data_IF_588481088643
#
_entry.id   IF_588481088643
#
_cell.length_a   1.000
_cell.length_b   1.000
_cell.length_c   1.000
_cell.angle_alpha   90.00
_cell.angle_beta   90.00
_cell.angle_gamma   90.00
#
_symmetry.space_group_name_H-M   'P 1'
#
loop_
_entity.id
_entity.type
_entity.pdbx_description
1 polymer ?
#
# COMPACT_ATOMS: atom_id res chain seq x y z
N UNK A 1 -6.94 -17.33 15.85
CA UNK A 1 -6.04 -16.76 14.90
C UNK A 1 -6.41 -15.40 14.64
N UNK A 2 -5.73 -14.46 14.64
CA UNK A 2 -5.95 -13.16 14.62
C UNK A 2 -6.09 -12.57 13.11
N UNK A 3 -7.44 -12.15 12.57
CA UNK A 3 -7.30 -11.24 11.16
C UNK A 3 -7.31 -10.02 11.10
N UNK A 4 -6.22 -9.59 10.33
CA UNK A 4 -6.26 -8.63 9.67
C UNK A 4 -6.39 -8.10 8.08
N UNK A 5 -7.00 -7.03 8.10
CA UNK A 5 -7.67 -6.51 6.91
C UNK A 5 -7.06 -5.37 6.20
N UNK A 6 -6.60 -5.53 5.55
CA UNK A 6 -5.53 -4.61 4.18
C UNK A 6 -6.25 -4.14 3.11
N UNK A 7 -6.54 -3.33 3.05
CA UNK A 7 -6.96 -2.87 1.77
C UNK A 7 -6.17 -1.59 1.00
N UNK A 8 -5.57 -1.37 -0.33
CA UNK A 8 -5.17 -1.12 -1.13
C UNK A 8 -5.30 -0.37 -1.62
N UNK A 9 -5.40 1.28 -1.67
CA UNK A 9 -5.75 2.53 -2.39
C UNK A 9 -4.93 3.26 -3.56
N UNK A 10 -5.34 4.11 -4.02
CA UNK A 10 -4.61 4.37 -4.90
C UNK A 10 -4.91 5.02 -6.34
N UNK A 11 -4.33 6.04 -7.51
CA UNK A 11 -4.99 5.92 -8.66
C UNK A 11 -5.07 4.53 -8.99
N UNK A 12 -5.31 5.29 -10.45
CA UNK A 12 -5.16 3.91 -11.99
C UNK A 12 -4.43 3.91 -12.80
N UNK A 13 -3.86 2.29 -12.68
CA UNK A 13 -2.42 2.22 -13.14
C UNK A 13 -1.06 2.60 -12.28
N UNK A 14 -1.21 2.83 -10.92
CA UNK A 14 -0.12 2.97 -9.90
C UNK A 14 0.46 1.56 -10.02
N UNK A 15 -0.06 0.17 -9.92
CA UNK A 15 0.51 -0.96 -9.76
C UNK A 15 -0.26 -1.47 -8.49
N UNK A 16 -1.35 -1.09 -8.16
CA UNK A 16 -1.88 -1.45 -6.68
C UNK A 16 -1.87 -3.15 -6.71
N UNK A 17 -2.27 -3.65 -8.01
CA UNK A 17 -2.91 -5.39 -8.51
C UNK A 17 -1.55 -5.69 -8.40
N UNK A 18 -0.57 -5.33 -9.44
CA UNK A 18 0.83 -6.17 -9.15
C UNK A 18 1.50 -6.14 -8.30
N UNK A 19 1.49 -5.32 -7.36
CA UNK A 19 1.94 -5.39 -5.71
C UNK A 19 1.10 -6.49 -4.88
N UNK A 20 0.18 -6.85 -4.67
CA UNK A 20 -0.65 -7.80 -4.15
C UNK A 20 -0.84 -9.27 -4.76
N UNK A 21 -0.58 -9.49 -6.31
CA UNK A 21 0.07 -10.27 -6.68
C UNK A 21 1.44 -10.78 -6.81
N UNK A 22 2.36 -9.59 -6.68
CA UNK A 22 3.81 -9.89 -6.48
C UNK A 22 4.24 -10.54 -5.15
N UNK A 23 3.33 -9.97 -4.23
CA UNK A 23 3.59 -10.24 -2.69
C UNK A 23 2.88 -11.59 -3.04
N UNK A 24 2.01 -11.84 -2.83
CA UNK A 24 1.45 -13.28 -2.74
C UNK A 24 1.55 -14.56 -3.23
N UNK A 25 2.42 -14.29 -4.54
CA UNK A 25 2.97 -15.33 -5.55
C UNK A 25 4.48 -15.33 -5.67
N UNK A 26 5.15 -14.12 -5.09
CA UNK A 26 6.54 -14.04 -4.83
C UNK A 26 7.09 -13.82 -6.50
N UNK A 27 5.92 -13.41 -7.90
CA UNK A 27 6.52 -13.25 -8.92
C UNK A 27 5.47 -12.14 -9.59
N UNK A 28 5.92 -11.41 -10.09
CA UNK A 28 5.37 -10.31 -11.01
C UNK A 28 4.47 -11.10 -12.17
N UNK A 29 3.19 -10.29 -12.07
CA UNK A 29 2.62 -11.01 -13.42
C UNK A 29 3.00 -10.61 -14.86
N UNK A 30 2.91 -11.24 -15.35
CA UNK A 30 3.44 -11.03 -16.81
C UNK A 30 2.46 -11.16 -17.69
N UNK A 31 0.91 -11.02 -17.18
CA UNK A 31 -0.28 -11.23 -18.26
C UNK A 31 -1.05 -10.04 -17.49
N UNK A 32 -1.52 -8.69 -17.97
CA UNK A 32 -2.75 -7.95 -17.26
C UNK A 32 -4.02 -8.58 -16.71
N UNK A 33 -4.26 -9.20 -15.37
CA UNK A 33 -5.12 -9.51 -14.93
C UNK A 33 -6.15 -8.53 -14.26
N UNK A 34 -7.31 -8.82 -14.99
CA UNK A 34 -8.31 -8.03 -14.55
C UNK A 34 -8.93 -8.12 -13.50
N UNK A 35 -8.64 -7.50 -12.12
CA UNK A 35 -9.09 -7.42 -10.56
C UNK A 35 -11.01 -7.50 -10.90
N UNK A 36 -11.51 -7.99 -10.35
CA UNK A 36 -12.92 -8.28 -10.58
C UNK A 36 -13.23 -8.12 -9.05
N UNK A 37 -12.26 -7.82 -8.17
CA UNK A 37 -12.00 -7.67 -6.54
C UNK A 37 -11.81 -9.17 -6.71
N UNK A 38 -10.53 -9.21 -6.29
CA UNK A 38 -9.91 -10.85 -5.72
C UNK A 38 -9.30 -10.30 -3.93
N UNK A 39 -10.08 -11.05 -3.17
CA UNK A 39 -9.81 -11.14 -1.98
C UNK A 39 -8.81 -12.39 -1.90
N UNK A 40 -7.52 -11.76 -1.63
CA UNK A 40 -6.55 -12.65 -1.02
C UNK A 40 -6.23 -12.87 0.23
N UNK A 41 -5.86 -14.00 0.76
CA UNK A 41 -5.15 -14.16 2.12
C UNK A 41 -4.22 -14.65 2.34
N UNK A 42 -3.26 -14.71 3.00
CA UNK A 42 -1.93 -15.04 3.12
C UNK A 42 -1.47 -15.09 4.91
N UNK A 43 -0.84 -16.25 5.27
CA UNK A 43 -0.62 -17.00 6.43
C UNK A 43 1.01 -15.97 6.83
N UNK A 44 1.41 -15.29 8.14
CA UNK A 44 2.46 -14.23 8.23
C UNK A 44 2.31 -14.71 9.47
N UNK A 45 4.34 -14.60 9.46
CA UNK A 45 4.66 -14.74 11.36
C UNK A 45 4.95 -13.61 11.30
N UNK A 46 4.42 -13.37 13.13
CA UNK A 46 5.08 -11.90 13.75
C UNK A 46 5.14 -12.38 14.88
N UNK A 47 6.43 -11.79 15.69
CA UNK A 47 6.80 -12.14 16.90
C UNK A 47 6.40 -14.14 17.56
N UNK A 48 6.25 -14.87 16.15
CA UNK A 48 6.24 -16.31 16.41
C UNK A 48 4.88 -16.37 16.30
N UNK A 49 3.73 -15.72 16.44
CA UNK A 49 2.18 -16.00 16.33
C UNK A 49 2.15 -15.47 15.03
N UNK A 50 0.90 -16.84 14.08
CA UNK A 50 0.78 -16.76 12.91
C UNK A 50 -0.75 -15.80 12.73
N UNK A 51 -0.66 -15.10 12.22
CA UNK A 51 -2.14 -13.87 11.28
C UNK A 51 -2.33 -13.71 10.15
N UNK A 52 -3.48 -13.87 9.80
CA UNK A 52 -3.94 -13.89 8.39
C UNK A 52 -4.41 -12.10 8.12
N UNK A 53 -3.39 -12.40 7.02
CA UNK A 53 -3.28 -10.84 6.34
C UNK A 53 -4.47 -11.17 5.29
N UNK A 54 -5.80 -11.04 4.95
CA UNK A 54 -6.38 -10.34 4.10
C UNK A 54 -6.19 -9.31 3.46
N UNK A 55 -6.11 -9.15 1.77
CA UNK A 55 -5.37 -8.40 1.37
C UNK A 55 -6.97 -8.08 -0.05
N UNK A 56 -6.94 -6.77 -0.04
CA UNK A 56 -8.36 -6.36 -0.61
C UNK A 56 -7.75 -5.52 -1.82
N UNK A 57 -7.66 -5.35 -3.02
CA UNK A 57 -8.07 -4.46 -4.20
C UNK A 57 -9.27 -3.60 -4.11
N UNK A 58 -8.90 -2.33 -4.25
CA UNK A 58 -9.85 -1.43 -4.58
C UNK A 58 -9.69 -0.98 -6.42
N UNK A 59 -10.86 -1.16 -7.09
CA UNK A 59 -11.21 -0.98 -8.48
C UNK A 59 -9.83 0.28 -9.23
N UNK A 60 -8.78 -0.32 -9.99
CA UNK A 60 -8.29 0.83 -10.82
C UNK A 60 -9.25 1.44 -11.58
N UNK A 61 -9.07 2.83 -11.81
CA UNK A 61 -10.26 3.58 -12.49
C UNK A 61 -10.45 2.87 -13.56
N UNK A 62 -11.35 1.84 -14.08
CA UNK A 62 -11.39 0.98 -15.42
C UNK A 62 -11.82 1.69 -16.63
N UNK A 63 -13.00 2.97 -16.47
CA UNK A 63 -12.87 3.32 -17.44
C UNK A 63 -12.87 5.03 -18.21
N UNK A 64 -11.94 5.71 -17.02
CA UNK A 64 -11.15 6.83 -17.77
C UNK A 64 -10.18 6.27 -18.67
N UNK A 65 -10.13 6.62 -20.42
CA UNK A 65 -9.63 6.19 -21.31
C UNK A 65 -8.67 7.37 -21.55
N UNK A 66 -8.67 8.55 -20.76
CA UNK A 66 -7.60 9.46 -20.68
C UNK A 66 -6.63 9.15 -19.69
N UNK A 67 -6.72 8.42 -18.56
CA UNK A 67 -5.77 8.28 -17.83
C UNK A 67 -4.48 7.60 -17.94
N UNK A 68 -4.50 6.51 -19.28
CA UNK A 68 -3.64 5.47 -19.90
C UNK A 68 -3.10 6.46 -20.14
N UNK A 69 -3.66 7.23 -21.23
CA UNK A 69 -2.54 8.25 -22.09
C UNK A 69 -1.82 9.61 -21.68
N UNK A 70 -2.22 9.73 -20.16
CA UNK A 70 -1.27 10.81 -19.79
C UNK A 70 -0.29 10.41 -18.94
N UNK A 71 -0.71 9.24 -18.24
CA UNK A 71 0.97 8.83 -18.18
C UNK A 71 1.67 8.59 -18.76
N UNK A 72 2.01 8.13 -20.03
CA UNK A 72 2.53 7.76 -20.92
C UNK A 72 3.25 9.04 -21.50
N UNK A 73 2.74 10.09 -21.49
CA UNK A 73 3.14 11.60 -22.10
C UNK A 73 4.53 12.58 -21.20
N UNK A 74 4.44 12.31 -19.60
CA UNK A 74 4.62 12.94 -18.85
C UNK A 74 6.13 13.44 -18.25
N UNK A 75 6.89 12.24 -18.90
CA UNK A 75 8.43 12.39 -18.24
C UNK A 75 8.49 12.48 -17.18
N UNK A 76 7.74 11.90 -16.16
CA UNK A 76 8.06 12.08 -14.41
C UNK A 76 9.24 11.33 -14.00
N UNK A 77 9.63 12.32 -13.33
CA UNK A 77 11.01 11.50 -13.11
C UNK A 77 10.74 10.33 -11.48
N UNK A 78 11.14 9.41 -11.03
CA UNK A 78 11.22 9.40 -9.57
C UNK A 78 10.84 10.19 -9.23
N UNK A 79 9.93 9.95 -7.97
CA UNK A 79 10.33 10.39 -6.92
C UNK A 79 11.38 10.35 -5.81
N UNK A 80 11.50 11.61 -5.63
CA UNK A 80 12.48 11.36 -4.55
C UNK A 80 12.39 10.92 -2.96
N UNK A 81 13.16 10.05 -2.05
CA UNK A 81 12.44 9.37 -0.89
C UNK A 81 12.09 10.74 -0.06
N UNK A 82 12.77 11.56 0.17
CA UNK A 82 12.79 12.92 0.91
C UNK A 82 11.12 13.85 0.79
N UNK A 83 10.85 13.18 -0.22
CA UNK A 83 9.63 14.19 -0.93
C UNK A 83 8.80 13.28 -0.53
N UNK A 84 8.29 11.46 -0.72
CA UNK A 84 7.60 10.84 0.19
C UNK A 84 7.67 10.83 1.59
N UNK A 85 8.42 10.97 2.36
CA UNK A 85 8.24 11.07 3.82
C UNK A 85 8.13 12.94 3.99
N UNK A 86 8.04 13.62 3.27
CA UNK A 86 7.46 14.75 3.92
C UNK A 86 5.76 14.69 3.44
N UNK A 87 5.48 14.67 2.51
CA UNK A 87 4.21 13.76 2.23
C UNK A 87 2.86 12.87 3.26
N UNK A 88 4.14 11.66 3.69
CA UNK A 88 3.71 11.17 4.77
C UNK A 88 3.36 11.89 6.14
N UNK A 89 4.38 12.65 7.03
CA UNK A 89 4.30 13.90 7.53
C UNK A 89 2.88 14.44 7.44
N UNK A 90 2.65 15.29 5.98
CA UNK A 90 1.65 16.33 5.81
C UNK A 90 0.06 15.18 6.27
N UNK A 91 0.24 13.95 5.49
CA UNK A 91 -0.80 13.24 5.29
C UNK A 91 -1.01 12.70 6.98
N UNK A 92 -0.03 12.76 8.05
CA UNK A 92 -0.33 12.06 9.20
C UNK A 92 -0.29 10.52 9.01
N UNK A 93 0.03 9.46 8.31
CA UNK A 93 0.45 8.54 7.56
C UNK A 93 1.13 7.64 8.90
N UNK A 94 1.47 6.61 9.12
CA UNK A 94 2.13 6.06 10.09
C UNK A 94 3.64 5.99 9.38
N UNK A 95 3.94 5.50 8.35
CA UNK A 95 5.24 5.32 7.81
C UNK A 95 5.57 5.23 5.99
N UNK A 96 6.27 6.06 5.55
CA UNK A 96 6.28 5.81 4.08
C UNK A 96 7.45 4.77 3.52
N UNK A 97 7.04 3.77 3.01
CA UNK A 97 7.61 2.83 2.80
C UNK A 97 7.43 2.76 0.92
N UNK A 98 8.79 2.43 0.65
CA UNK A 98 9.00 2.58 -1.15
C UNK A 98 9.43 1.15 -1.42
N UNK A 99 8.63 0.39 -2.60
CA UNK A 99 8.63 -0.69 -2.82
C UNK A 99 9.30 -0.38 -4.46
N UNK A 100 8.77 -2.30 -5.23
CA UNK A 100 9.26 -2.11 -6.29
C UNK A 100 8.37 -3.84 -6.62
N UNK A 101 7.32 -3.62 -7.12
CA UNK A 101 6.51 -5.15 -7.44
C UNK A 101 7.10 -6.33 -8.38
N UNK A 102 8.23 -5.31 -9.06
CA UNK A 102 8.83 -5.94 -10.19
C UNK A 102 10.27 -6.59 -9.84
N UNK A 103 10.51 -5.81 -8.75
CA UNK A 103 12.05 -6.49 -8.88
C UNK A 103 12.02 -6.81 -7.16
N UNK A 104 10.36 -7.56 -6.39
CA UNK A 104 10.42 -7.33 -5.31
C UNK A 104 10.88 -6.41 -4.11
N UNK A 105 11.94 -5.49 -4.73
CA UNK A 105 12.35 -4.75 -3.36
C UNK A 105 11.39 -4.31 -2.70
N UNK A 106 11.61 -4.21 -1.25
CA UNK A 106 10.96 -3.01 -0.42
C UNK A 106 9.11 -4.09 -0.06
N UNK A 107 8.67 -4.95 -0.79
CA UNK A 107 7.58 -5.88 -0.96
C UNK A 107 7.50 -6.05 0.47
N UNK A 108 8.07 -7.21 1.01
CA UNK A 108 7.73 -7.74 2.74
C UNK A 108 7.93 -6.50 3.39
N UNK A 109 8.39 -5.68 3.49
CA UNK A 109 8.49 -4.08 4.50
C UNK A 109 7.27 -3.59 4.13
N UNK A 110 6.86 -3.24 2.98
CA UNK A 110 4.99 -2.09 2.87
C UNK A 110 4.62 -3.37 3.82
N UNK A 111 4.44 -5.01 3.73
CA UNK A 111 2.88 -5.50 4.21
C UNK A 111 3.86 -5.69 6.16
N UNK A 112 4.88 -6.19 6.40
CA UNK A 112 4.84 -5.58 7.67
C UNK A 112 4.96 -4.52 8.23
N UNK A 113 5.30 -3.60 7.71
CA UNK A 113 4.78 -2.43 8.78
C UNK A 113 3.70 -1.69 8.16
N UNK A 114 2.60 -2.47 7.62
CA UNK A 114 1.20 -2.01 7.90
C UNK A 114 0.68 -2.92 8.39
N UNK A 115 1.53 -4.36 8.99
CA UNK A 115 0.78 -4.56 10.54
C UNK A 115 0.66 -4.62 11.40
N UNK A 116 2.37 -4.28 11.57
CA UNK A 116 3.39 -3.81 12.92
C UNK A 116 1.93 -2.47 13.51
N UNK A 117 1.69 -1.49 12.40
CA UNK A 117 0.75 -0.25 12.42
C UNK A 117 -0.42 -0.57 12.90
N UNK A 118 -0.83 -1.62 12.65
CA UNK A 118 -2.40 -2.29 12.84
C UNK A 118 -2.15 -2.91 14.39
N UNK A 119 -1.16 -3.77 14.62
CA UNK A 119 -1.32 -4.31 15.85
C UNK A 119 -0.82 -3.09 16.68
N UNK A 120 0.16 -2.04 16.69
CA UNK A 120 0.83 -1.32 17.44
C UNK A 120 0.31 0.51 16.95
N UNK A 121 -0.84 0.56 16.56
CA UNK A 121 -1.12 1.63 16.48
C UNK A 121 -0.14 2.99 17.29
N UNK A 122 0.04 3.91 16.69
CA UNK A 122 1.19 5.05 17.38
C UNK A 122 0.16 5.80 18.24
N UNK A 123 0.76 6.24 19.32
CA UNK A 123 0.44 7.09 20.30
C UNK A 123 -0.39 8.37 19.70
N UNK A 124 -1.96 8.90 19.66
CA UNK A 124 -1.83 10.01 19.51
C UNK A 124 -1.81 11.42 20.39
N UNK A 125 -0.53 12.02 20.51
CA UNK A 125 -0.22 12.54 20.96
C UNK A 125 -1.66 14.09 21.48
N UNK A 126 -2.50 13.93 23.00
CA UNK A 126 -3.44 14.96 22.93
C UNK A 126 -3.66 16.41 22.64
N UNK A 127 -4.30 16.95 21.95
CA UNK A 127 -4.26 18.22 21.27
C UNK A 127 -4.70 19.06 23.05
N UNK A 128 -3.44 19.81 23.18
CA UNK A 128 -3.95 20.49 24.54
C UNK A 128 -5.24 21.56 23.74
N UNK A 129 -6.60 21.23 24.47
CA UNK A 129 -7.42 22.33 24.70
C UNK A 129 -6.89 23.62 24.05
N UNK A 130 -7.10 24.51 23.44
CA UNK A 130 -7.63 26.00 23.44
C UNK A 130 -8.27 26.37 24.70
N UNK A 131 -8.05 26.99 25.73
CA UNK A 131 -8.48 27.80 26.49
C UNK A 131 -8.52 29.09 25.47
N UNK A 132 -9.87 29.55 25.39
CA UNK A 132 -10.21 31.00 25.42
C UNK A 132 -10.47 31.17 26.12
N UNK A 133 -8.98 32.25 26.60
CA UNK A 133 -9.28 33.34 27.33
C UNK A 133 -9.84 34.60 27.27
#
# INVERSE_FOLDING_TARGET
MQTIKCVVVGDGAVGKTCLLISYTTNKFPSEYVPTVFDNYAVTVMIGGEPYTLGLFDTMDLRDDSNTVEKLAKNKQRPLAPESGDKLCRDLRAVKYVECSALTQRGLKNVFDEAILAALEPPETKPKKRCALL
#
